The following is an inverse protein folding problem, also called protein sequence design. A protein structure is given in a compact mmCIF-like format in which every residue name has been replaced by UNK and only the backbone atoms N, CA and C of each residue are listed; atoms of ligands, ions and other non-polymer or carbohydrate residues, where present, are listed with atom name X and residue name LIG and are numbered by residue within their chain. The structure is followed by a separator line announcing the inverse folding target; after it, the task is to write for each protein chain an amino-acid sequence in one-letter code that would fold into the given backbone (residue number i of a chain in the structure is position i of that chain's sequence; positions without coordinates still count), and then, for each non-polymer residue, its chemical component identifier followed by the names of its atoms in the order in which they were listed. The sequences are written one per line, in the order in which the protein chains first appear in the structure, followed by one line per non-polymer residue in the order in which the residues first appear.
data_IF_025597230714
#
_entry.id   IF_025597230714
#
_cell.length_a   1.000
_cell.length_b   1.000
_cell.length_c   1.000
_cell.angle_alpha   90.00
_cell.angle_beta   90.00
_cell.angle_gamma   90.00
#
_symmetry.space_group_name_H-M   'P 1'
#
loop_
_entity.id
_entity.type
_entity.pdbx_description
1 polymer ?
#
# COMPACT_ATOMS: atom_id res chain seq x y z
N UNK A 1 -6.96 -5.84 -24.73
CA UNK A 1 -6.27 -5.04 -23.73
C UNK A 1 -6.88 -4.71 -22.70
N UNK A 2 -6.92 -5.51 -21.49
CA UNK A 2 -7.14 -5.41 -20.47
C UNK A 2 -6.61 -4.89 -19.39
N UNK A 3 -6.98 -3.50 -19.20
CA UNK A 3 -6.25 -2.90 -18.19
C UNK A 3 -6.20 -2.66 -16.62
N UNK A 4 -4.98 -3.30 -15.83
CA UNK A 4 -5.82 -3.42 -14.70
C UNK A 4 -5.05 -2.47 -13.50
N UNK A 5 -6.00 -1.81 -12.73
CA UNK A 5 -5.49 -1.01 -11.91
C UNK A 5 -5.30 -1.66 -10.52
N UNK A 6 -3.92 -2.01 -10.51
CA UNK A 6 -3.45 -2.32 -8.75
C UNK A 6 -2.71 -1.44 -8.02
N UNK A 7 -3.07 -1.48 -7.03
CA UNK A 7 -2.42 -0.79 -5.91
C UNK A 7 -1.05 -1.56 -5.54
N UNK A 8 0.51 -0.60 -5.91
CA UNK A 8 1.66 -1.26 -5.16
C UNK A 8 1.88 -2.07 -3.98
N UNK A 9 1.14 -0.83 -3.24
CA UNK A 9 1.20 -1.49 -1.33
C UNK A 9 -0.40 -2.82 -1.73
N UNK A 10 -1.15 -3.11 -2.34
CA UNK A 10 -1.60 -4.46 -2.04
C UNK A 10 -0.71 -5.21 -3.10
N UNK A 11 -0.41 -5.68 -3.74
CA UNK A 11 0.34 -6.72 -3.96
C UNK A 11 1.57 -7.26 -3.03
N UNK A 12 2.30 -5.73 -2.55
CA UNK A 12 3.36 -6.12 -1.21
C UNK A 12 2.60 -6.43 -0.09
N UNK A 13 1.20 -5.92 0.37
CA UNK A 13 0.29 -6.91 1.09
C UNK A 13 0.20 -8.43 1.47
N UNK A 14 -0.19 -8.92 -0.32
CA UNK A 14 -0.49 -10.14 -0.32
C UNK A 14 0.82 -10.56 -0.30
N UNK A 15 2.05 -10.20 -1.27
CA UNK A 15 3.13 -10.95 -0.61
C UNK A 15 3.75 -11.07 0.61
N UNK A 16 3.73 -10.35 1.76
CA UNK A 16 4.30 -10.39 3.09
C UNK A 16 2.64 -10.87 4.05
N UNK A 17 1.90 -11.51 3.34
CA UNK A 17 0.72 -11.90 4.56
C UNK A 17 0.55 -10.57 5.17
N UNK A 18 0.33 -9.07 4.90
CA UNK A 18 0.27 -7.70 5.66
C UNK A 18 -1.35 -8.07 5.48
N UNK A 19 -2.04 -7.47 6.40
CA UNK A 19 -3.46 -7.46 6.24
C UNK A 19 -3.59 -5.49 6.36
N UNK A 20 -4.63 -4.94 5.64
CA UNK A 20 -5.13 -3.61 5.75
C UNK A 20 -5.57 -3.21 7.34
N UNK A 21 -6.05 -4.12 8.27
CA UNK A 21 -6.25 -4.08 9.64
C UNK A 21 -4.97 -4.09 10.40
N UNK A 22 -3.51 -4.70 9.94
CA UNK A 22 -2.41 -4.61 11.15
C UNK A 22 -2.04 -3.38 10.10
N UNK A 23 -1.75 -2.78 9.17
CA UNK A 23 -1.03 -1.71 8.94
C UNK A 23 -2.02 -0.60 9.46
N UNK A 24 -3.23 -0.38 9.39
CA UNK A 24 -4.00 0.45 9.97
C UNK A 24 -3.84 0.38 11.47
N UNK A 25 -3.89 -0.66 12.18
CA UNK A 25 -2.74 -0.75 13.40
C UNK A 25 -1.66 -0.04 13.68
N UNK A 26 -0.88 -0.43 13.17
CA UNK A 26 0.84 -0.38 13.55
C UNK A 26 0.87 0.90 13.27
N UNK A 27 0.01 2.11 12.41
CA UNK A 27 0.25 3.64 12.05
C UNK A 27 -0.87 4.20 12.72
N UNK A 28 -1.93 3.49 13.27
CA UNK A 28 -3.05 4.51 14.25
C UNK A 28 -4.15 4.71 13.47
N UNK A 29 -4.14 4.38 12.18
CA UNK A 29 -5.54 4.81 11.58
C UNK A 29 -7.21 3.81 11.42
N UNK A 30 -7.83 4.13 10.80
CA UNK A 30 -8.37 2.98 10.34
C UNK A 30 -8.49 2.20 9.74
N UNK A 31 -9.36 1.06 9.69
CA UNK A 31 -9.24 0.46 8.01
C UNK A 31 -9.51 0.97 6.91
N UNK A 32 -11.04 1.78 7.24
CA UNK A 32 -11.39 2.50 6.11
C UNK A 32 -10.52 3.49 5.55
N UNK A 33 -9.45 4.53 6.36
CA UNK A 33 -8.56 5.16 6.12
C UNK A 33 -7.68 4.26 5.14
N UNK A 34 -7.00 2.99 5.19
CA UNK A 34 -5.88 2.76 4.85
C UNK A 34 -6.80 1.82 3.39
N UNK A 35 -8.21 1.29 3.10
CA UNK A 35 -8.80 1.32 2.13
C UNK A 35 -8.62 2.53 0.91
N UNK A 36 -9.47 3.42 1.48
CA UNK A 36 -9.03 4.47 0.67
C UNK A 36 -8.17 5.11 0.26
N UNK A 37 -6.86 5.18 1.08
CA UNK A 37 -5.81 5.16 0.19
C UNK A 37 -5.31 3.95 -0.78
N UNK A 38 -5.28 2.46 -0.68
CA UNK A 38 -5.38 2.04 -1.70
C UNK A 38 -6.32 2.14 -2.97
N UNK A 39 -7.52 2.68 -2.69
CA UNK A 39 -8.34 2.87 -3.95
C UNK A 39 -8.57 3.98 -4.78
N UNK A 40 -6.99 4.66 -4.21
CA UNK A 40 -7.12 5.96 -4.76
C UNK A 40 -8.26 7.35 -3.88
N UNK A 41 -8.77 6.91 -3.46
CA UNK A 41 -10.17 8.09 -2.80
C UNK A 41 -8.94 9.40 -2.14
N UNK A 42 -8.63 8.94 -1.76
CA UNK A 42 -7.68 9.97 -0.46
C UNK A 42 -6.00 9.36 -0.30
N UNK A 43 -5.54 10.58 -1.26
CA UNK A 43 -3.92 10.29 -0.79
C UNK A 43 -3.63 10.22 0.84
N UNK A 44 -2.67 10.02 0.98
CA UNK A 44 -2.37 9.40 2.74
C UNK A 44 -0.99 10.59 2.83
N UNK A 45 -1.32 11.56 3.63
CA UNK A 45 -0.39 12.06 4.54
C UNK A 45 0.23 11.58 5.44
N UNK A 46 1.15 10.71 5.49
CA UNK A 46 2.32 10.19 6.16
C UNK A 46 3.34 10.77 6.72
N UNK A 47 3.79 11.33 7.72
CA UNK A 47 4.76 11.45 8.19
C UNK A 47 6.02 10.41 8.24
N UNK A 48 7.27 10.78 8.20
CA UNK A 48 8.75 9.91 7.73
C UNK A 48 8.44 9.04 9.27
N UNK A 49 7.93 9.34 10.16
CA UNK A 49 8.29 8.32 11.39
C UNK A 49 7.19 7.10 10.85
N UNK A 50 5.88 7.34 10.37
CA UNK A 50 4.94 6.58 9.75
C UNK A 50 5.53 5.50 8.15
N UNK A 51 6.42 6.16 7.56
CA UNK A 51 6.86 5.39 6.86
C UNK A 51 7.74 4.49 7.33
N UNK A 52 8.95 5.08 8.32
CA UNK A 52 9.60 3.61 9.20
C UNK A 52 8.81 2.67 9.76
N UNK A 53 7.59 3.01 10.17
CA UNK A 53 6.62 2.09 10.63
C UNK A 53 6.15 0.91 9.07
N UNK A 54 6.36 1.08 8.39
CA UNK A 54 5.61 0.69 7.14
C UNK A 54 6.86 -0.56 6.55
N UNK A 55 7.89 0.18 6.72
CA UNK A 55 9.17 -0.43 6.53
C UNK A 55 9.94 -1.66 7.07
N UNK A 56 9.42 -1.47 8.99
CA UNK A 56 9.34 -2.29 9.66
C UNK A 56 8.52 -3.59 9.57
N UNK A 57 7.49 -3.05 9.38
CA UNK A 57 6.09 -3.90 9.20
C UNK A 57 6.24 -4.87 7.93
N UNK A 58 7.28 -4.48 7.25
CA UNK A 58 7.20 -4.86 5.89
C UNK A 58 8.77 -5.68 5.84
N UNK A 59 9.53 -5.72 6.90
CA UNK A 59 10.59 -6.14 6.65
C UNK A 59 11.39 -5.37 5.87
N UNK A 60 11.09 -4.40 5.22
CA UNK A 60 12.31 -3.30 4.45
C UNK A 60 12.37 -2.49 5.03
N UNK A 61 13.30 -1.25 3.69
CA UNK A 61 13.83 -0.50 4.20
C UNK A 61 12.84 0.42 3.59
N UNK A 62 13.14 1.66 3.99
CA UNK A 62 11.98 3.02 2.90
C UNK A 62 12.04 3.08 2.21
N UNK A 63 13.24 3.16 1.10
CA UNK A 63 13.52 3.40 -0.33
C UNK A 63 12.65 2.23 -0.65
N UNK A 64 12.90 0.84 -0.52
CA UNK A 64 12.25 -0.10 -1.21
C UNK A 64 10.71 -0.44 -1.47
N UNK A 65 10.11 0.37 -0.53
CA UNK A 65 8.35 0.94 -0.25
C UNK A 65 7.94 1.75 -1.39
N UNK A 66 6.95 1.24 -1.97
CA UNK A 66 6.15 2.10 -2.79
C UNK A 66 6.17 3.79 -2.64
N UNK A 67 6.05 4.43 -3.37
CA UNK A 67 6.35 6.00 -3.37
C UNK A 67 5.09 6.39 -3.22
N UNK A 68 3.44 5.37 -3.62
CA UNK A 68 1.95 6.11 -3.45
C UNK A 68 1.24 4.48 -3.20
N UNK A 69 0.20 4.98 -2.29
CA UNK A 69 -0.67 3.30 -2.26
C UNK A 69 -1.56 3.60 -3.11
N UNK A 70 -1.62 4.41 -3.89
CA UNK A 70 -2.75 4.98 -5.04
C UNK A 70 -2.87 3.52 -6.46
N UNK A 71 -3.82 3.22 -7.12
CA UNK A 71 -4.01 2.39 -7.75
C UNK A 71 -3.30 2.93 -9.12
N UNK A 72 -2.71 1.92 -9.76
CA UNK A 72 -0.96 2.30 -10.74
C UNK A 72 -2.00 1.43 -12.32
N UNK A 73 -2.17 2.15 -13.44
CA UNK A 73 -2.00 1.42 -14.41
C UNK A 73 -1.03 0.14 -14.78
N UNK A 74 -1.51 -0.78 -14.53
CA UNK A 74 -0.29 -2.31 -14.85
C UNK A 74 -0.87 -2.50 -16.10
N UNK A 75 -0.42 -2.80 -17.28
CA UNK A 75 -0.38 -3.11 -18.67
C UNK A 75 -0.46 -4.91 -18.52
N UNK A 76 -1.60 -5.70 -18.74
CA UNK A 76 -1.45 -6.90 -18.18
C UNK A 76 -1.55 -7.56 -19.31
N UNK A 77 -0.29 -8.24 -19.55
CA UNK A 77 0.21 -9.46 -20.96
C UNK A 77 -0.95 -10.05 -20.55
N UNK A 78 -1.87 -10.52 -21.17
CA UNK A 78 -2.60 -11.79 -21.53
C UNK A 78 -2.09 -13.36 -22.39
N UNK A 79 -1.41 -13.78 -21.87
CA UNK A 79 -0.82 -15.39 -22.82
C UNK A 79 -1.93 -15.29 -23.54
#
# INVERSE_FOLDING_TARGET
MDIKYVSPYAELMARNGVTQARIAKELGYSRQAVNSWLTGKVEPKLSMKEWKKLAKLFGTTIEKLPDSFELQEVQGFTD
#
